data_IF_063144068511
#
_entry.id   IF_063144068511
#
_cell.length_a   1.000
_cell.length_b   1.000
_cell.length_c   1.000
_cell.angle_alpha   90.00
_cell.angle_beta   90.00
_cell.angle_gamma   90.00
#
_symmetry.space_group_name_H-M   'P 1'
#
loop_
_entity.id
_entity.type
_entity.pdbx_description
1 polymer ?
#
# COMPACT_ATOMS: atom_id res chain seq x y z
N UNK A 1 -4.31 12.81 19.58
CA UNK A 1 -5.10 11.77 19.02
C UNK A 1 -3.74 10.88 18.53
N UNK A 2 -3.75 9.69 19.45
CA UNK A 2 -3.07 9.04 19.41
C UNK A 2 -2.70 8.38 17.47
N UNK A 3 -2.00 8.50 16.65
CA UNK A 3 -1.75 8.16 15.04
C UNK A 3 -1.47 6.65 15.42
N UNK A 4 -2.75 6.02 15.64
CA UNK A 4 -2.35 4.05 15.53
C UNK A 4 -2.19 3.59 13.98
N UNK A 5 -0.97 4.36 13.56
CA UNK A 5 -0.11 4.34 12.37
C UNK A 5 0.45 2.80 12.79
N UNK A 6 0.71 2.00 12.11
CA UNK A 6 1.65 0.98 12.21
C UNK A 6 2.42 0.38 11.33
N UNK A 7 3.71 0.14 11.67
CA UNK A 7 4.59 -0.27 9.98
C UNK A 7 3.93 -1.05 9.17
N UNK A 8 4.36 -0.52 8.13
CA UNK A 8 3.84 -1.63 7.11
C UNK A 8 4.26 -2.99 6.47
N UNK A 9 5.13 -3.55 7.18
CA UNK A 9 5.23 -4.51 7.25
C UNK A 9 4.78 -5.71 8.19
N UNK A 10 3.73 -5.32 9.31
CA UNK A 10 2.56 -6.05 9.98
C UNK A 10 1.45 -5.84 9.25
N UNK A 11 1.03 -5.04 7.72
CA UNK A 11 -0.34 -4.83 6.91
C UNK A 11 -0.76 -6.35 6.91
N UNK A 12 -1.70 -6.37 6.89
CA UNK A 12 -2.59 -7.46 6.04
C UNK A 12 -2.51 -7.67 5.28
N UNK A 13 -1.97 -8.37 4.17
CA UNK A 13 -1.83 -8.83 2.74
C UNK A 13 -3.09 -9.82 2.17
N UNK A 14 -4.21 -9.77 2.60
CA UNK A 14 -4.92 -10.59 2.04
C UNK A 14 -6.26 -9.97 1.14
N UNK A 15 -5.70 -8.70 0.72
CA UNK A 15 -6.88 -8.40 -0.26
C UNK A 15 -7.88 -7.12 0.01
N UNK A 16 -8.04 -7.12 1.45
CA UNK A 16 -8.65 -6.21 2.08
C UNK A 16 -8.24 -4.92 1.93
N UNK A 17 -9.28 -3.74 2.02
CA UNK A 17 -9.22 -2.42 2.03
C UNK A 17 -8.44 -1.79 3.04
N UNK A 18 -7.49 -1.41 3.29
CA UNK A 18 -6.87 -0.80 4.47
C UNK A 18 -6.15 0.87 4.22
N UNK A 19 -6.32 1.69 5.21
CA UNK A 19 -5.20 2.83 5.05
C UNK A 19 -4.06 2.65 4.87
N UNK A 20 -3.45 3.12 3.85
CA UNK A 20 -1.81 2.63 3.99
C UNK A 20 -1.45 4.31 3.61
N UNK A 21 0.00 4.91 4.37
CA UNK A 21 0.57 6.29 4.46
C UNK A 21 2.04 6.33 4.03
N UNK A 22 2.79 6.96 3.24
CA UNK A 22 3.84 7.26 2.62
C UNK A 22 4.31 8.57 3.60
N UNK A 23 5.52 9.07 4.25
CA UNK A 23 5.51 10.07 5.05
C UNK A 23 5.19 11.45 4.22
N UNK A 24 5.93 11.05 2.76
CA UNK A 24 6.23 12.41 1.65
C UNK A 24 5.07 12.57 0.99
N UNK A 25 3.69 11.84 1.36
CA UNK A 25 2.92 11.67 -0.05
C UNK A 25 1.27 12.07 0.85
N UNK A 26 1.26 11.38 2.00
CA UNK A 26 0.34 11.41 2.70
C UNK A 26 -0.85 9.42 2.67
N UNK A 27 -1.83 9.44 3.00
CA UNK A 27 -2.69 8.51 2.90
C UNK A 27 -3.61 8.15 2.04
N UNK A 28 -3.81 6.99 1.99
CA UNK A 28 -4.53 6.26 0.37
C UNK A 28 -4.93 4.82 0.94
N UNK A 29 -6.57 5.16 0.85
CA UNK A 29 -7.25 3.70 1.25
C UNK A 29 -6.99 2.75 -0.13
N UNK A 30 -6.34 1.44 0.07
CA UNK A 30 -5.73 0.35 -1.18
C UNK A 30 -5.60 -0.79 -0.23
N UNK A 31 -5.27 -2.18 -1.37
CA UNK A 31 -5.43 -3.20 -1.12
C UNK A 31 -4.28 -3.68 -1.38
N UNK A 32 -3.48 -4.84 -0.98
CA UNK A 32 -2.68 -5.69 -1.75
C UNK A 32 -3.15 -6.61 -3.03
N UNK A 33 -2.06 -6.54 -3.89
CA UNK A 33 -2.69 -7.49 -5.14
C UNK A 33 -1.35 -8.14 -4.86
N UNK A 34 -1.34 -9.30 -5.17
CA UNK A 34 -0.33 -10.15 -4.89
C UNK A 34 -0.44 -10.68 -6.20
N UNK A 35 -1.13 -10.73 -7.33
CA UNK A 35 -1.01 -11.42 -8.67
C UNK A 35 -0.86 -10.08 -9.89
N UNK A 36 -1.53 -8.96 -9.08
CA UNK A 36 -0.58 -7.22 -10.08
C UNK A 36 0.35 -7.09 -9.75
N UNK A 37 1.05 -6.70 -11.04
CA UNK A 37 2.45 -5.73 -11.37
C UNK A 37 1.96 -4.59 -12.19
N UNK A 38 2.78 -3.31 -12.40
CA UNK A 38 2.63 -2.36 -12.90
C UNK A 38 3.91 -2.34 -13.30
N UNK A 39 4.25 -1.93 -14.52
CA UNK A 39 5.45 -1.76 -15.31
C UNK A 39 6.14 -0.58 -14.98
N UNK A 40 5.51 0.27 -14.67
CA UNK A 40 5.64 2.20 -14.37
C UNK A 40 6.35 1.79 -12.88
N UNK A 41 6.19 0.63 -11.59
CA UNK A 41 6.39 1.06 -10.53
C UNK A 41 7.24 -0.41 -9.97
N UNK A 42 6.35 -1.65 -10.59
CA UNK A 42 7.48 -2.62 -10.49
C UNK A 42 7.00 -3.80 -11.25
N UNK A 43 8.21 -4.78 -12.30
CA UNK A 43 7.06 -5.78 -13.52
C UNK A 43 7.09 -6.80 -12.35
N UNK A 44 7.48 -6.80 -11.23
CA UNK A 44 7.31 -8.65 -10.37
C UNK A 44 5.59 -8.23 -9.90
N UNK A 45 5.15 -9.32 -9.50
CA UNK A 45 3.60 -9.43 -8.86
C UNK A 45 3.64 -9.13 -7.52
N UNK A 46 2.89 -8.18 -7.01
CA UNK A 46 2.71 -7.80 -5.81
C UNK A 46 2.79 -6.03 -5.46
N UNK A 47 1.58 -5.64 -5.48
CA UNK A 47 1.44 -4.06 -5.16
C UNK A 47 0.46 -3.61 -4.49
N UNK A 48 0.69 -2.59 -4.02
CA UNK A 48 -0.91 -2.20 -2.98
C UNK A 48 -1.63 -1.66 -4.60
N UNK A 49 -2.94 -1.75 -4.57
CA UNK A 49 -3.73 -0.26 -5.99
C UNK A 49 -4.85 0.19 -5.47
N UNK A 50 -5.34 1.33 -5.32
CA UNK A 50 -6.60 1.95 -4.99
C UNK A 50 -7.83 0.92 -5.48
N UNK A 51 -8.91 1.05 -5.07
CA UNK A 51 -10.01 0.27 -5.27
C UNK A 51 -10.63 0.53 -6.78
N UNK A 52 -10.38 1.55 -6.81
CA UNK A 52 -10.24 1.88 -8.42
C UNK A 52 -9.12 1.39 -9.46
N UNK A 53 -8.47 0.99 -9.70
CA UNK A 53 -7.27 0.66 -10.15
C UNK A 53 -6.57 1.83 -10.34
N UNK A 54 -6.92 3.06 -10.44
CA UNK A 54 -6.28 4.57 -10.63
C UNK A 54 -4.98 4.53 -10.62
N UNK A 55 -4.26 4.35 -9.20
CA UNK A 55 -3.05 4.21 -8.64
C UNK A 55 -2.46 2.86 -7.62
N UNK A 56 -1.19 3.10 -7.91
CA UNK A 56 -0.37 1.83 -7.63
C UNK A 56 0.93 2.38 -6.86
N UNK A 57 1.00 1.45 -5.63
CA UNK A 57 2.30 1.43 -5.01
C UNK A 57 2.91 0.06 -4.67
N UNK A 58 4.49 -0.09 -4.57
CA UNK A 58 5.09 -1.39 -4.58
C UNK A 58 6.10 -1.11 -3.75
N UNK A 59 6.15 -1.80 -2.45
CA UNK A 59 6.92 -2.15 -1.22
C UNK A 59 8.34 -1.63 -2.16
N UNK A 60 8.91 -2.39 -3.35
CA UNK A 60 10.02 -2.47 -4.05
C UNK A 60 10.68 -0.74 -4.15
N UNK A 61 11.76 -1.07 -2.97
CA UNK A 61 13.32 -0.12 -3.46
C UNK A 61 12.76 1.31 -2.70
N UNK A 62 11.78 0.76 -1.35
CA UNK A 62 11.58 2.04 -0.43
C UNK A 62 10.44 3.32 -1.10
N UNK A 63 9.63 2.80 -2.46
CA UNK A 63 9.13 3.90 -3.01
C UNK A 63 7.41 3.32 -2.70
N UNK A 64 7.24 2.36 -1.78
CA UNK A 64 5.78 2.04 -1.27
C UNK A 64 5.58 2.80 -0.07
N UNK A 65 4.13 1.84 0.60
CA UNK A 65 3.51 3.30 1.61
C UNK A 65 4.52 2.44 3.07
N UNK A 66 4.81 3.59 3.89
CA UNK A 66 5.93 2.79 5.62
C UNK A 66 4.53 2.87 6.00
N UNK A 67 3.57 2.86 6.32
CA UNK A 67 2.64 2.35 7.76
C UNK A 67 1.27 2.59 6.73
N UNK A 68 0.38 2.01 7.88
CA UNK A 68 -0.66 1.62 7.89
C UNK A 68 -1.35 1.65 8.53
N UNK A 69 -3.05 1.99 8.77
CA UNK A 69 -3.89 1.85 9.62
C UNK A 69 -4.78 0.65 9.95
N UNK A 70 -5.27 0.39 10.91
CA UNK A 70 -6.16 -0.27 11.24
C UNK A 70 -7.66 0.28 11.60
N UNK A 71 -8.66 0.16 10.67
CA UNK A 71 -9.91 0.31 11.10
C UNK A 71 -10.81 0.78 12.62
#
# INVERSE_FOLDING_TARGET
>A
MANDYRDIVSVPRDGSLVWVMHEDVGSFLMRWNAAASNPMVSTEPGIWEAPDGSFTWCDKNGLGPSHWRPE
#
